data_IF_392698196346
#
_entry.id   IF_392698196346
#
_cell.length_a   1.000
_cell.length_b   1.000
_cell.length_c   1.000
_cell.angle_alpha   90.00
_cell.angle_beta   90.00
_cell.angle_gamma   90.00
#
_symmetry.space_group_name_H-M   'P 1'
#
loop_
_entity.id
_entity.type
_entity.pdbx_description
1 polymer ?
#
# COMPACT_ATOMS: atom_id res chain seq x y z
N UNK A 1 -9.45 12.31 3.09
CA UNK A 1 -8.81 10.91 4.03
C UNK A 1 -7.13 10.52 3.53
N UNK A 2 -6.41 10.52 4.12
CA UNK A 2 -4.98 9.90 3.72
C UNK A 2 -4.82 8.27 3.37
N UNK A 3 -5.87 8.09 2.57
CA UNK A 3 -5.52 6.47 2.67
C UNK A 3 -3.70 6.01 2.39
N UNK A 4 -3.10 6.39 1.69
CA UNK A 4 -1.83 6.45 1.52
C UNK A 4 -1.02 5.78 2.61
N UNK A 5 -0.95 6.82 3.89
CA UNK A 5 -0.54 6.58 4.93
C UNK A 5 -1.11 5.28 5.72
N UNK A 6 -2.11 5.36 5.78
CA UNK A 6 -2.63 4.37 6.26
C UNK A 6 -2.23 3.01 5.61
N UNK A 7 -2.34 2.86 4.09
CA UNK A 7 -1.50 1.86 3.39
C UNK A 7 -0.15 1.27 3.76
N UNK A 8 0.90 2.61 4.13
CA UNK A 8 1.72 2.79 4.73
C UNK A 8 2.18 1.84 6.17
N UNK A 9 1.97 2.37 7.04
CA UNK A 9 1.52 2.20 7.78
C UNK A 9 1.42 0.42 8.15
N UNK A 10 0.22 0.21 7.70
CA UNK A 10 -0.45 -1.17 7.71
C UNK A 10 0.69 -2.14 7.28
N UNK A 11 1.61 -1.84 6.14
CA UNK A 11 2.60 -2.77 5.57
C UNK A 11 3.80 -2.62 6.18
N UNK A 12 3.89 -1.53 7.11
CA UNK A 12 5.24 -1.39 8.00
C UNK A 12 4.77 -2.72 9.28
N UNK A 13 3.84 -2.66 9.67
CA UNK A 13 3.49 -3.57 10.49
C UNK A 13 3.63 -5.44 10.44
N UNK A 14 3.12 -5.22 9.01
CA UNK A 14 3.67 -6.93 8.30
C UNK A 14 5.43 -6.98 7.45
N UNK A 15 6.35 -6.24 8.37
CA UNK A 15 7.46 -6.38 7.70
C UNK A 15 7.71 -6.12 6.16
N UNK A 16 6.78 -5.06 5.56
CA UNK A 16 7.44 -4.12 4.52
C UNK A 16 8.17 -3.15 4.94
N UNK A 17 9.45 -3.07 4.42
CA UNK A 17 9.70 -1.68 4.61
C UNK A 17 9.36 -0.59 3.21
N UNK A 18 8.73 0.04 3.63
CA UNK A 18 8.70 1.52 2.64
C UNK A 18 9.80 2.22 1.80
N UNK A 19 9.80 2.08 0.58
CA UNK A 19 10.96 3.14 0.07
C UNK A 19 10.60 3.51 -0.57
N UNK A 20 10.75 4.83 0.20
CA UNK A 20 10.62 6.63 -0.38
C UNK A 20 11.14 6.42 -1.60
N UNK A 21 10.16 5.79 -2.91
CA UNK A 21 10.59 6.16 -3.84
C UNK A 21 10.35 7.70 -4.50
N UNK A 22 10.51 8.93 -5.05
CA UNK A 22 10.27 9.91 -5.79
C UNK A 22 10.12 10.08 -7.51
N UNK A 23 10.06 8.44 -7.92
CA UNK A 23 9.52 8.01 -9.14
C UNK A 23 8.09 7.97 -9.82
N UNK A 24 7.15 8.33 -9.03
CA UNK A 24 6.01 8.57 -9.66
C UNK A 24 5.00 8.69 -8.61
N UNK A 25 4.12 10.06 -8.77
CA UNK A 25 3.80 10.85 -7.53
C UNK A 25 2.37 9.50 -6.94
N UNK A 26 2.31 8.61 -7.91
CA UNK A 26 1.00 7.33 -7.46
C UNK A 26 1.39 6.17 -6.84
N UNK A 27 2.65 5.89 -6.87
CA UNK A 27 3.15 4.30 -6.69
C UNK A 27 3.68 4.32 -5.34
N UNK A 28 3.35 3.55 -4.51
CA UNK A 28 4.32 3.19 -3.63
C UNK A 28 5.34 2.14 -3.40
N UNK A 29 6.22 2.07 -3.41
CA UNK A 29 7.25 1.30 -3.40
C UNK A 29 7.78 0.21 -2.07
N UNK A 30 7.89 -0.94 -2.00
CA UNK A 30 7.47 -1.49 -0.73
C UNK A 30 8.67 -2.72 -0.85
N UNK A 31 9.62 -3.07 -0.03
CA UNK A 31 10.40 -4.08 0.48
C UNK A 31 10.13 -4.94 1.72
N UNK A 32 9.76 -6.30 1.19
CA UNK A 32 9.54 -7.69 1.54
C UNK A 32 10.17 -8.68 1.71
N UNK A 33 11.18 -8.95 2.02
CA UNK A 33 11.86 -10.61 1.96
C UNK A 33 13.15 -10.44 1.14
N UNK A 34 13.77 -9.22 1.05
CA UNK A 34 14.50 -8.94 -0.03
C UNK A 34 13.94 -8.41 -1.19
N UNK A 35 12.62 -8.52 -1.62
CA UNK A 35 12.20 -8.50 -3.17
C UNK A 35 11.47 -7.00 -3.06
N UNK A 36 11.51 -6.10 -3.71
CA UNK A 36 10.96 -5.15 -3.97
C UNK A 36 9.73 -5.08 -4.80
N UNK A 37 8.58 -4.68 -4.79
CA UNK A 37 7.01 -3.98 -5.59
C UNK A 37 7.14 -3.14 -5.34
N UNK A 38 5.58 -2.80 -6.28
CA UNK A 38 5.09 -1.48 -6.10
C UNK A 38 3.32 -1.78 -6.29
N UNK A 39 2.63 -0.50 -5.77
CA UNK A 39 1.50 -0.63 -5.24
C UNK A 39 1.13 0.51 -5.84
N UNK A 40 -0.21 0.08 -6.65
CA UNK A 40 -0.71 1.95 -7.48
C UNK A 40 -1.56 2.49 -6.58
N UNK A 41 -1.57 3.75 -5.74
CA UNK A 41 -2.43 3.87 -4.88
C UNK A 41 -2.21 5.33 -5.61
N UNK A 42 -3.71 6.10 -5.96
CA UNK A 42 -4.08 7.14 -6.52
C UNK A 42 -3.68 7.91 -5.46
N UNK A 43 -3.13 9.40 -5.62
CA UNK A 43 -3.36 10.07 -4.39
C UNK A 43 -4.36 11.36 -4.45
N UNK A 44 -5.50 10.87 -4.99
CA UNK A 44 -6.65 11.43 -5.08
C UNK A 44 -7.59 10.05 -4.58
N UNK A 45 -9.37 10.81 -4.71
CA UNK A 45 -10.02 9.64 -4.51
C UNK A 45 -10.35 8.19 -5.11
N UNK A 46 -10.00 6.99 -4.35
CA UNK A 46 -10.08 5.82 -4.63
C UNK A 46 -11.38 5.59 -5.29
N UNK A 47 -11.51 4.83 -6.12
CA UNK A 47 -12.99 4.24 -6.41
C UNK A 47 -12.59 2.73 -5.75
N UNK A 48 -13.72 2.13 -5.64
CA UNK A 48 -14.24 0.95 -4.84
C UNK A 48 -13.36 -0.01 -6.02
N UNK A 49 -13.59 -0.23 -7.33
CA UNK A 49 -12.96 -1.16 -7.69
C UNK A 49 -11.31 -1.06 -7.88
N UNK A 50 -10.33 0.39 -7.34
CA UNK A 50 -9.17 0.28 -7.44
C UNK A 50 -8.74 0.52 -6.00
N UNK A 51 -9.53 -0.01 -5.06
CA UNK A 51 -9.65 -0.05 -3.73
C UNK A 51 -9.18 -2.17 -3.49
N UNK A 52 -10.20 -2.25 -4.13
CA UNK A 52 -10.02 -4.35 -4.31
C UNK A 52 -8.89 -4.26 -5.42
N UNK A 53 -8.44 -3.54 -6.00
CA UNK A 53 -7.42 -3.90 -6.65
C UNK A 53 -6.41 -3.98 -5.88
N UNK A 54 -5.89 -2.70 -5.20
CA UNK A 54 -4.74 -2.32 -4.24
C UNK A 54 -4.81 -3.46 -2.70
N UNK A 55 -5.96 -4.13 -2.84
CA UNK A 55 -6.13 -5.24 -1.50
C UNK A 55 -5.66 -6.44 -2.20
N UNK A 56 -6.04 -6.65 -3.53
CA UNK A 56 -5.57 -8.25 -4.26
C UNK A 56 -4.24 -8.13 -4.25
N UNK A 57 -3.89 -6.42 -4.69
CA UNK A 57 -1.77 -6.76 -4.83
C UNK A 57 -1.40 -6.93 -3.58
N UNK A 58 -2.37 -6.64 -2.68
CA UNK A 58 -1.27 -7.32 -1.43
C UNK A 58 -1.39 -8.26 -0.66
N UNK A 59 -2.72 -9.21 -0.81
CA UNK A 59 -3.07 -10.56 -0.39
C UNK A 59 -2.24 -11.07 -1.42
N UNK A 60 -2.07 -11.37 -2.97
CA UNK A 60 -0.83 -12.09 -3.64
C UNK A 60 0.56 -12.16 -3.40
N UNK A 61 0.94 -11.16 -2.34
CA UNK A 61 2.36 -11.62 -1.74
C UNK A 61 2.22 -12.22 -0.02
N UNK A 62 1.07 -12.29 0.41
CA UNK A 62 0.81 -13.24 1.11
C UNK A 62 0.86 -11.85 2.44
N UNK A 63 0.41 -10.85 2.37
CA UNK A 63 0.42 -9.55 3.13
C UNK A 63 -1.39 -9.22 3.44
N UNK A 64 -2.02 -8.29 4.38
CA UNK A 64 -3.00 -8.11 4.51
C UNK A 64 -3.06 -6.53 4.59
N UNK A 65 -4.11 -6.21 3.57
CA UNK A 65 -4.10 -4.40 3.86
C UNK A 65 -5.69 -4.16 4.79
N UNK A 66 -6.18 -5.67 4.98
CA UNK A 66 -7.94 -5.24 6.13
C UNK A 66 -7.09 -5.45 7.36
N UNK A 67 -7.81 -5.05 8.73
CA UNK A 67 -8.35 -3.72 8.61
C UNK A 67 -7.58 -2.82 8.61
N UNK A 68 -7.68 -1.76 7.92
CA UNK A 68 -7.11 -0.24 7.83
C UNK A 68 -7.59 0.89 8.99
N UNK A 69 -7.04 0.83 9.98
CA UNK A 69 -7.34 1.61 10.95
C UNK A 69 -7.40 3.30 10.15
N UNK A 70 -8.42 3.90 10.22
CA UNK A 70 -8.84 5.12 10.01
C UNK A 70 -8.12 6.41 11.12
N UNK A 71 -8.36 5.75 12.25
CA UNK A 71 -8.38 6.42 13.45
C UNK A 71 -6.84 7.15 13.56
N UNK A 72 -5.94 7.43 12.44
CA UNK A 72 -4.67 7.87 12.93
C UNK A 72 -4.48 9.47 12.34
#
# INVERSE_FOLDING_TARGET
>A
MDYRRAIIAKMQQQECDFINTESNDEDLCFRHKGEMFFLSVPNDDISDDAWQEIINQVELRGLELLPLDFNV
#
